data_IF_050165965877
#
_entry.id   IF_050165965877
#
_cell.length_a   1.000
_cell.length_b   1.000
_cell.length_c   1.000
_cell.angle_alpha   90.00
_cell.angle_beta   90.00
_cell.angle_gamma   90.00
#
_symmetry.space_group_name_H-M   'P 1'
#
loop_
_entity.id
_entity.type
_entity.pdbx_description
1 polymer ?
#
# COMPACT_ATOMS: atom_id res chain seq x y z
N UNK A 1 52.18 38.62 23.51
CA UNK A 1 51.43 39.43 22.72
C UNK A 1 49.90 39.21 22.24
N UNK A 2 49.21 40.13 23.16
CA UNK A 2 47.52 39.52 23.12
C UNK A 2 46.54 38.45 22.67
N UNK A 3 45.91 37.85 23.20
CA UNK A 3 44.91 38.31 24.29
C UNK A 3 43.55 38.67 23.80
N UNK A 4 42.50 37.74 23.62
CA UNK A 4 41.02 38.17 23.69
C UNK A 4 40.54 37.34 23.03
N UNK A 5 39.54 36.32 23.54
CA UNK A 5 38.78 36.24 24.84
C UNK A 5 37.41 37.17 24.39
N UNK A 6 36.11 36.42 24.17
CA UNK A 6 35.24 36.96 25.10
C UNK A 6 34.11 36.46 25.45
N UNK A 7 33.23 36.38 26.38
CA UNK A 7 32.19 35.19 27.13
C UNK A 7 31.09 36.35 27.54
N UNK A 8 29.77 35.54 27.12
CA UNK A 8 28.56 35.84 27.61
C UNK A 8 27.96 37.51 27.03
N UNK A 9 26.80 37.71 26.89
CA UNK A 9 25.69 38.36 28.24
C UNK A 9 24.11 37.95 28.14
N UNK A 10 23.53 37.33 29.19
CA UNK A 10 22.27 36.66 28.88
C UNK A 10 21.47 38.25 29.07
N UNK A 11 20.06 37.87 28.77
CA UNK A 11 19.03 38.86 28.86
C UNK A 11 17.50 38.43 29.01
N UNK A 12 17.11 38.04 30.35
CA UNK A 12 15.71 37.88 30.20
C UNK A 12 14.49 38.86 29.69
N UNK A 13 13.57 38.81 29.24
CA UNK A 13 12.73 39.93 29.73
C UNK A 13 11.35 38.83 29.94
N UNK A 14 10.39 39.37 30.82
CA UNK A 14 9.20 38.99 31.29
C UNK A 14 7.81 39.56 30.63
N UNK A 15 6.72 39.28 30.37
CA UNK A 15 5.28 39.69 30.50
C UNK A 15 4.51 38.99 30.42
N UNK A 16 3.90 39.03 31.89
CA UNK A 16 2.39 38.10 32.30
C UNK A 16 1.44 39.50 31.70
N UNK A 17 0.04 38.60 31.13
CA UNK A 17 -0.84 39.23 31.08
C UNK A 17 -1.94 38.14 30.68
N UNK A 18 -2.98 38.19 31.92
CA UNK A 18 -4.22 37.59 32.34
C UNK A 18 -4.80 38.20 32.20
N UNK A 19 -6.18 38.03 31.62
CA UNK A 19 -7.88 38.09 31.85
C UNK A 19 -8.62 36.91 31.53
N UNK A 20 -9.42 36.45 32.34
CA UNK A 20 -10.42 36.52 32.98
C UNK A 20 -11.85 36.21 32.08
N UNK A 21 -12.79 35.46 32.55
CA UNK A 21 -13.85 34.75 32.12
C UNK A 21 -15.09 35.47 32.98
N UNK A 22 -15.95 35.74 32.36
CA UNK A 22 -17.06 35.60 33.12
C UNK A 22 -18.45 34.72 32.90
N UNK A 23 -18.46 33.57 33.53
CA UNK A 23 -20.06 32.72 34.26
C UNK A 23 -21.21 33.09 33.12
N UNK A 24 -21.40 31.69 33.17
CA UNK A 24 -22.85 31.11 33.13
C UNK A 24 -24.09 32.06 32.07
N UNK A 25 -24.68 31.27 31.50
CA UNK A 25 -26.22 31.07 31.80
C UNK A 25 -26.53 29.80 30.92
N UNK A 26 -27.89 29.12 32.13
CA UNK A 26 -28.45 28.21 31.83
C UNK A 26 -29.93 28.74 31.54
N UNK A 27 -30.47 28.20 30.23
CA UNK A 27 -31.86 27.75 30.48
C UNK A 27 -33.00 26.53 29.80
N UNK A 28 -33.72 26.02 30.79
CA UNK A 28 -34.22 24.70 30.29
C UNK A 28 -35.48 24.94 29.89
N UNK A 29 -35.77 24.61 28.41
CA UNK A 29 -37.62 23.93 28.99
C UNK A 29 -38.64 25.18 28.25
N UNK A 30 -39.00 24.92 27.10
CA UNK A 30 -40.65 24.47 27.19
C UNK A 30 -41.10 23.90 25.72
N UNK A 31 -41.70 23.17 25.54
CA UNK A 31 -42.66 21.82 24.87
C UNK A 31 -42.95 22.92 23.81
N UNK A 32 -43.92 22.95 22.55
CA UNK A 32 -45.20 22.66 21.45
C UNK A 32 -44.76 21.61 20.73
N UNK A 33 -45.67 20.89 20.84
CA UNK A 33 -46.21 20.14 19.82
C UNK A 33 -47.19 20.11 18.55
N UNK A 34 -46.60 19.62 17.24
CA UNK A 34 -47.69 20.15 16.44
C UNK A 34 -48.07 18.76 15.07
N UNK A 35 -48.83 18.31 14.47
CA UNK A 35 -48.85 16.79 13.93
C UNK A 35 -48.90 17.76 12.41
N UNK A 36 -48.52 16.79 11.40
CA UNK A 36 -49.21 17.52 9.95
C UNK A 36 -48.39 16.67 9.15
N UNK A 37 -49.52 15.67 8.24
CA UNK A 37 -49.46 14.36 7.63
C UNK A 37 -49.15 15.17 5.92
N UNK A 38 -48.68 14.04 5.30
CA UNK A 38 -48.67 13.79 3.81
C UNK A 38 -47.62 14.15 2.98
N UNK A 39 -47.64 13.56 1.19
CA UNK A 39 -46.98 13.36 0.41
C UNK A 39 -46.23 12.45 -0.48
N UNK A 40 -46.25 12.18 -1.29
CA UNK A 40 -45.66 10.83 -2.14
C UNK A 40 -44.78 10.85 -3.23
N UNK A 41 -43.51 10.35 -3.30
CA UNK A 41 -42.58 9.95 -4.24
C UNK A 41 -42.28 11.46 -5.29
N UNK A 42 -41.54 11.15 -6.17
CA UNK A 42 -40.59 10.09 -6.60
C UNK A 42 -38.92 11.09 -6.76
N UNK A 43 -37.95 10.08 -7.19
CA UNK A 43 -37.05 8.92 -7.20
C UNK A 43 -35.99 8.14 -7.64
N UNK A 44 -34.65 7.98 -6.88
CA UNK A 44 -33.79 7.78 -7.63
C UNK A 44 -33.41 6.36 -7.75
N UNK A 45 -32.50 5.94 -8.46
CA UNK A 45 -32.16 4.70 -7.98
C UNK A 45 -30.95 3.92 -7.41
N UNK A 46 -31.22 3.56 -6.51
CA UNK A 46 -29.89 3.66 -5.29
C UNK A 46 -29.82 1.44 -5.84
N UNK A 47 -28.56 1.40 -6.13
CA UNK A 47 -27.11 0.38 -5.63
C UNK A 47 -27.82 -0.52 -4.67
N UNK A 48 -28.29 -1.89 -4.80
CA UNK A 48 -28.46 -2.51 -3.91
C UNK A 48 -27.07 -3.72 -3.56
N UNK A 49 -26.55 -3.07 -2.59
CA UNK A 49 -25.11 -4.17 -2.43
C UNK A 49 -26.13 -5.55 -1.31
N UNK A 50 -25.95 -6.44 -1.66
CA UNK A 50 -26.51 -7.76 -1.62
C UNK A 50 -25.59 -8.19 -0.33
N UNK A 51 -26.38 -8.16 1.01
CA UNK A 51 -25.80 -9.19 1.96
C UNK A 51 -25.85 -10.45 2.08
N UNK A 52 -24.66 -11.63 1.69
CA UNK A 52 -24.45 -12.63 1.44
C UNK A 52 -23.80 -13.39 2.76
N UNK A 53 -24.19 -13.44 4.04
CA UNK A 53 -24.70 -14.86 4.46
C UNK A 53 -23.38 -15.39 4.54
N UNK A 54 -23.55 -16.13 6.31
CA UNK A 54 -22.88 -17.14 6.86
C UNK A 54 -22.94 -19.01 6.31
N UNK A 55 -22.07 -19.73 6.80
CA UNK A 55 -22.87 -21.45 6.74
C UNK A 55 -21.65 -21.82 8.04
N UNK A 56 -21.88 -23.02 8.57
CA UNK A 56 -21.60 -23.14 9.73
C UNK A 56 -21.16 -24.56 9.68
N UNK A 57 -19.99 -25.22 10.39
CA UNK A 57 -19.75 -27.12 10.15
C UNK A 57 -18.00 -26.88 10.06
N UNK A 58 -17.19 -27.73 11.25
CA UNK A 58 -16.10 -28.20 11.02
C UNK A 58 -16.69 -29.63 11.57
N UNK A 59 -16.16 -30.85 10.80
CA UNK A 59 -15.37 -31.35 11.18
C UNK A 59 -14.34 -32.04 10.77
N UNK A 60 -12.83 -32.68 11.73
CA UNK A 60 -11.79 -33.10 11.21
C UNK A 60 -12.24 -34.96 11.89
N UNK A 61 -10.68 -35.55 11.68
CA UNK A 61 -10.14 -35.89 10.09
C UNK A 61 -9.77 -36.99 9.65
N UNK A 62 -8.86 -37.40 8.39
CA UNK A 62 -8.96 -38.88 7.91
C UNK A 62 -7.23 -39.12 7.92
N UNK A 63 -6.84 -39.64 8.64
CA UNK A 63 -5.35 -40.25 8.95
C UNK A 63 -4.68 -41.83 7.42
N UNK A 64 -3.98 -41.57 6.83
CA UNK A 64 -3.11 -42.02 6.11
C UNK A 64 -1.40 -42.24 6.17
N UNK A 65 -1.36 -43.30 6.33
CA UNK A 65 0.07 -43.83 6.50
C UNK A 65 1.24 -44.12 5.42
N UNK A 66 2.18 -43.69 5.40
CA UNK A 66 2.92 -44.10 4.56
C UNK A 66 4.88 -43.96 4.24
N UNK A 67 5.59 -44.77 4.60
CA UNK A 67 6.83 -44.88 5.14
C UNK A 67 8.13 -44.76 3.91
N UNK A 68 9.24 -44.24 3.78
CA UNK A 68 10.55 -44.97 3.51
C UNK A 68 10.70 -44.73 1.97
N UNK A 69 11.92 -44.62 1.51
CA UNK A 69 13.37 -44.50 2.20
C UNK A 69 14.72 -43.35 1.48
N UNK A 70 15.19 -42.67 2.10
CA UNK A 70 16.56 -43.15 2.63
C UNK A 70 17.56 -43.14 1.45
N UNK A 71 19.09 -41.84 1.22
CA UNK A 71 19.78 -42.33 0.68
C UNK A 71 20.21 -40.84 0.10
N UNK A 72 21.71 -40.27 0.03
CA UNK A 72 22.60 -40.81 1.13
C UNK A 72 23.99 -40.34 0.07
N UNK A 73 24.54 -38.83 0.82
CA UNK A 73 25.69 -38.53 1.22
C UNK A 73 26.32 -37.59 -0.62
N UNK A 74 27.55 -36.89 -0.14
CA UNK A 74 28.23 -36.50 -0.91
C UNK A 74 28.32 -34.48 -1.13
N UNK A 75 29.04 -34.53 0.09
CA UNK A 75 29.05 -32.54 0.09
C UNK A 75 30.29 -32.51 -0.88
N UNK A 76 30.64 -31.44 -1.68
CA UNK A 76 31.67 -30.55 -1.77
C UNK A 76 31.26 -28.79 -2.21
N UNK A 77 32.11 -28.54 -1.33
CA UNK A 77 32.40 -26.93 -0.85
C UNK A 77 32.87 -25.80 -2.01
N UNK A 78 32.34 -25.45 -3.29
CA UNK A 78 32.85 -24.78 -3.94
C UNK A 78 32.49 -23.65 -4.33
N UNK A 79 33.38 -22.06 -4.20
CA UNK A 79 33.06 -21.32 -4.68
C UNK A 79 32.03 -20.69 -5.38
N UNK A 80 30.25 -20.27 -3.90
CA UNK A 80 29.58 -19.64 -4.94
C UNK A 80 29.82 -17.96 -5.30
N UNK A 81 30.94 -17.83 -6.24
CA UNK A 81 30.66 -16.60 -6.56
C UNK A 81 29.69 -16.08 -7.16
N UNK A 82 28.48 -15.04 -6.85
CA UNK A 82 27.29 -14.54 -6.88
C UNK A 82 27.47 -13.81 -7.75
N UNK A 83 27.27 -14.10 -9.20
CA UNK A 83 27.48 -13.00 -10.01
C UNK A 83 26.32 -12.28 -10.22
N UNK A 84 26.38 -10.93 -9.34
CA UNK A 84 24.60 -10.05 -9.42
C UNK A 84 24.59 -9.84 -10.76
N UNK A 85 23.91 -10.35 -11.33
CA UNK A 85 22.99 -10.16 -12.17
C UNK A 85 21.80 -9.17 -12.02
N UNK A 86 22.51 -7.65 -12.42
CA UNK A 86 21.08 -6.87 -12.25
C UNK A 86 19.82 -6.76 -12.14
N UNK A 87 18.54 -6.15 -11.60
CA UNK A 87 18.03 -6.72 -11.32
C UNK A 87 16.84 -6.06 -12.69
N UNK A 88 16.33 -6.68 -13.40
CA UNK A 88 15.46 -6.14 -14.39
C UNK A 88 14.34 -5.57 -14.28
N UNK A 89 14.37 -3.71 -14.38
CA UNK A 89 13.51 -3.51 -13.67
C UNK A 89 12.71 -2.73 -14.89
N UNK A 90 12.96 -3.17 -16.04
CA UNK A 90 12.32 -2.70 -17.40
C UNK A 90 10.71 -3.47 -17.44
N UNK A 91 9.85 -2.70 -17.77
CA UNK A 91 8.67 -3.37 -18.03
C UNK A 91 8.40 -4.68 -18.66
N UNK A 92 7.92 -5.55 -17.78
CA UNK A 92 7.62 -6.68 -18.31
C UNK A 92 6.22 -7.26 -18.06
N UNK A 93 5.50 -7.49 -19.47
CA UNK A 93 3.69 -8.23 -19.15
C UNK A 93 3.97 -9.23 -18.60
N UNK A 94 4.97 -10.23 -18.29
CA UNK A 94 4.61 -11.65 -18.52
C UNK A 94 5.32 -12.37 -17.06
N UNK A 95 4.78 -12.85 -16.64
CA UNK A 95 4.98 -13.18 -14.77
C UNK A 95 6.18 -13.85 -14.85
N UNK A 96 7.40 -14.07 -13.89
CA UNK A 96 8.33 -14.98 -14.24
C UNK A 96 8.11 -16.38 -13.79
N UNK A 97 8.76 -17.25 -14.67
CA UNK A 97 9.07 -18.54 -13.80
C UNK A 97 10.18 -18.97 -12.56
N UNK A 98 9.78 -19.05 -11.58
CA UNK A 98 10.50 -19.33 -10.25
C UNK A 98 11.49 -20.11 -10.22
N UNK A 99 13.05 -19.39 -9.90
CA UNK A 99 14.01 -20.60 -9.56
C UNK A 99 14.03 -21.30 -8.55
N UNK A 100 12.98 -21.74 -7.70
CA UNK A 100 12.83 -22.41 -6.49
C UNK A 100 11.60 -21.76 -5.45
N UNK A 101 11.71 -22.46 -4.85
CA UNK A 101 10.94 -21.66 -3.61
C UNK A 101 11.20 -21.89 -2.48
N UNK A 102 10.98 -21.20 -1.09
CA UNK A 102 11.32 -20.96 0.23
C UNK A 102 9.64 -20.53 1.24
N UNK A 103 9.36 -21.53 1.59
CA UNK A 103 8.29 -21.52 2.68
C UNK A 103 9.30 -20.76 4.31
N UNK A 104 8.33 -19.30 4.92
CA UNK A 104 8.47 -18.96 5.63
C UNK A 104 7.18 -19.27 6.72
N UNK A 105 7.81 -19.44 8.17
CA UNK A 105 7.04 -19.43 9.34
C UNK A 105 6.67 -18.21 9.85
N UNK A 106 8.03 -17.13 9.59
CA UNK A 106 7.60 -15.59 10.34
C UNK A 106 8.09 -14.58 8.83
N UNK A 107 7.90 -13.42 9.21
CA UNK A 107 8.14 -12.73 7.73
C UNK A 107 9.84 -12.45 8.38
N UNK A 108 10.31 -11.76 7.03
CA UNK A 108 11.67 -11.74 7.01
C UNK A 108 12.02 -10.08 6.65
N UNK A 109 12.49 -9.62 7.54
CA UNK A 109 13.18 -8.19 8.00
C UNK A 109 14.26 -7.84 7.03
N UNK A 110 14.48 -7.28 6.62
CA UNK A 110 15.82 -6.17 5.70
C UNK A 110 16.20 -5.45 6.72
N UNK A 111 16.99 -5.02 7.25
CA UNK A 111 17.86 -4.60 8.20
C UNK A 111 17.88 -3.15 8.09
N UNK A 112 18.02 -1.83 8.53
CA UNK A 112 18.07 -0.39 7.80
C UNK A 112 19.41 -0.66 6.78
N UNK A 113 19.49 0.32 5.50
CA UNK A 113 20.28 0.19 4.74
C UNK A 113 20.65 -0.45 4.06
N UNK A 114 20.21 -2.17 4.31
CA UNK A 114 20.77 -3.20 3.71
C UNK A 114 19.85 -3.83 2.29
N UNK A 115 20.44 -4.55 1.54
CA UNK A 115 19.70 -5.20 0.07
C UNK A 115 19.67 -6.32 0.59
N UNK A 116 18.51 -7.17 -0.08
CA UNK A 116 18.24 -8.43 -0.03
C UNK A 116 17.90 -8.88 -1.94
N UNK A 117 18.99 -9.71 -2.79
CA UNK A 117 18.82 -10.09 -3.51
C UNK A 117 17.80 -11.73 -3.24
N UNK A 118 16.79 -11.71 -4.20
CA UNK A 118 15.89 -13.06 -4.20
C UNK A 118 16.26 -14.02 -4.85
N UNK A 119 17.13 -13.44 -5.84
CA UNK A 119 17.36 -15.06 -7.02
C UNK A 119 16.56 -14.87 -8.24
N UNK A 120 15.33 -14.35 -7.94
CA UNK A 120 14.01 -15.00 -8.35
C UNK A 120 13.54 -16.38 -7.83
N UNK A 121 13.67 -15.98 -6.73
CA UNK A 121 12.94 -16.99 -5.89
C UNK A 121 11.60 -16.80 -5.21
N UNK A 122 10.96 -17.91 -5.21
CA UNK A 122 9.32 -17.62 -4.81
C UNK A 122 9.31 -17.75 -3.31
N UNK A 123 8.71 -16.85 -2.59
CA UNK A 123 8.69 -16.68 -0.81
C UNK A 123 7.65 -16.53 -0.83
N UNK A 124 7.01 -17.87 0.18
CA UNK A 124 5.58 -18.07 0.79
C UNK A 124 5.30 -18.13 1.83
N UNK A 125 4.34 -18.11 2.73
CA UNK A 125 4.13 -18.11 4.09
C UNK A 125 3.44 -19.52 4.77
N UNK A 126 3.92 -20.17 5.17
CA UNK A 126 3.47 -21.64 5.66
C UNK A 126 3.68 -21.46 7.55
N UNK A 127 2.17 -21.60 8.03
CA UNK A 127 1.62 -21.69 7.43
C UNK A 127 0.70 -20.64 6.71
N UNK A 128 -0.28 -20.48 5.98
CA UNK A 128 -0.82 -19.72 5.50
C UNK A 128 -1.11 -18.56 6.01
N UNK A 129 -0.95 -16.80 5.64
CA UNK A 129 -1.12 -15.86 6.61
C UNK A 129 -2.47 -15.55 5.82
N UNK A 130 -2.60 -15.47 4.67
CA UNK A 130 -3.70 -14.99 4.05
C UNK A 130 -5.20 -15.30 4.60
N UNK A 131 -6.20 -14.40 4.61
CA UNK A 131 -7.36 -14.31 5.56
C UNK A 131 -8.12 -13.04 4.47
N UNK A 132 -8.15 -13.51 2.77
CA UNK A 132 -8.84 -12.40 2.37
C UNK A 132 -8.44 -11.32 1.83
N UNK A 133 -9.80 -10.17 2.39
CA UNK A 133 -9.55 -8.68 2.61
C UNK A 133 -9.79 -8.32 4.49
N UNK A 134 -9.00 -8.91 5.07
CA UNK A 134 -8.85 -9.02 6.73
C UNK A 134 -7.83 -8.52 7.28
N UNK A 135 -7.94 -7.17 7.49
CA UNK A 135 -6.85 -6.42 8.11
C UNK A 135 -5.69 -7.30 8.81
N UNK A 136 -4.29 -7.67 8.35
CA UNK A 136 -3.35 -7.97 8.67
C UNK A 136 -2.28 -6.73 9.35
N UNK A 137 -0.85 -7.36 9.59
CA UNK A 137 0.04 -6.21 10.33
C UNK A 137 1.09 -6.85 10.08
N UNK A 138 2.12 -6.17 10.73
CA UNK A 138 3.85 -6.73 10.19
C UNK A 138 4.31 -8.27 10.64
N UNK A 139 3.74 -9.08 11.42
CA UNK A 139 3.47 -10.17 11.31
C UNK A 139 2.89 -11.29 10.43
N UNK A 140 2.28 -10.65 9.36
CA UNK A 140 1.54 -11.64 8.77
C UNK A 140 2.05 -11.62 7.28
N UNK A 141 3.01 -10.37 7.18
CA UNK A 141 3.87 -10.34 5.88
C UNK A 141 5.09 -11.36 5.29
N UNK A 142 5.60 -11.41 4.67
CA UNK A 142 6.48 -11.84 3.48
C UNK A 142 7.85 -11.14 4.17
N UNK A 143 7.96 -9.99 3.96
CA UNK A 143 8.50 -8.65 4.70
C UNK A 143 8.71 -7.57 4.50
N UNK A 144 9.49 -7.34 5.76
CA UNK A 144 9.51 -5.77 6.72
C UNK A 144 11.20 -5.63 5.65
N UNK A 145 10.65 -4.11 4.99
CA UNK A 145 11.75 -3.54 4.80
C UNK A 145 11.89 -2.21 5.69
N UNK A 146 13.04 -2.22 6.46
CA UNK A 146 13.32 -1.18 7.43
C UNK A 146 13.64 0.19 6.87
N UNK A 147 14.18 1.43 7.29
CA UNK A 147 14.54 2.86 6.36
C UNK A 147 16.08 2.72 5.61
N UNK A 148 15.75 2.75 4.35
CA UNK A 148 17.13 2.65 3.41
C UNK A 148 16.94 1.14 3.04
N UNK A 149 16.20 0.60 3.30
CA UNK A 149 16.72 -0.98 2.94
C UNK A 149 15.91 -1.45 1.28
N UNK A 150 16.68 -2.35 0.60
CA UNK A 150 16.07 -2.23 -0.72
C UNK A 150 15.91 -3.75 -0.70
N UNK A 151 15.26 -4.01 -1.76
CA UNK A 151 15.05 -5.71 -2.05
C UNK A 151 14.68 -5.49 -3.93
N UNK A 152 15.28 -6.93 -4.12
CA UNK A 152 15.31 -6.77 -5.58
C UNK A 152 15.60 -8.60 -6.21
N UNK A 153 14.57 -9.01 -7.71
CA UNK A 153 14.67 -10.02 -7.81
C UNK A 153 13.41 -11.01 -6.88
N UNK A 154 12.54 -10.85 -6.57
CA UNK A 154 11.92 -11.30 -5.61
C UNK A 154 9.95 -11.54 -6.31
N UNK A 155 9.50 -13.17 -6.14
CA UNK A 155 8.32 -13.84 -6.32
C UNK A 155 7.81 -13.95 -5.07
N UNK A 156 6.73 -13.69 -4.77
CA UNK A 156 5.84 -13.58 -3.26
C UNK A 156 4.52 -14.75 -3.84
N UNK A 157 4.51 -15.46 -2.91
CA UNK A 157 3.30 -16.54 -3.43
C UNK A 157 2.61 -16.47 -3.12
N UNK A 158 1.13 -16.92 -3.24
CA UNK A 158 -0.31 -16.74 -3.03
C UNK A 158 -0.92 -16.69 -1.63
N UNK A 159 -0.14 -17.77 -0.56
CA UNK A 159 -0.41 -17.54 0.73
C UNK A 159 0.11 -16.03 1.88
N UNK A 160 0.96 -15.51 0.97
CA UNK A 160 0.99 -13.73 1.76
C UNK A 160 -0.47 -13.23 2.44
N UNK A 161 -0.53 -13.12 3.27
CA UNK A 161 -1.84 -12.65 4.20
C UNK A 161 -1.45 -10.74 3.38
N UNK A 162 0.01 -10.30 4.20
CA UNK A 162 0.42 -9.27 3.62
C UNK A 162 1.54 -8.96 3.10
N UNK A 163 1.69 -8.36 1.76
CA UNK A 163 3.01 -9.03 0.93
C UNK A 163 4.59 -8.28 1.69
N UNK A 164 4.46 -6.82 1.11
CA UNK A 164 5.73 -6.39 1.87
C UNK A 164 5.46 -5.01 2.55
N UNK A 165 5.71 -4.58 3.68
CA UNK A 165 5.64 -3.32 4.36
C UNK A 165 7.39 -2.88 4.46
N UNK A 166 7.35 -1.43 3.55
CA UNK A 166 8.49 -0.82 4.06
C UNK A 166 8.15 0.62 5.69
N UNK A 167 8.60 0.42 6.50
CA UNK A 167 8.52 0.73 8.02
C UNK A 167 9.20 2.30 7.50
N UNK A 168 10.17 2.53 6.13
CA UNK A 168 10.81 3.00 6.00
C UNK A 168 11.34 3.65 4.46
N UNK A 169 11.90 4.92 4.05
CA UNK A 169 12.02 4.78 2.45
C UNK A 169 12.54 3.74 2.56
N UNK A 170 11.57 2.63 0.98
CA UNK A 170 12.53 1.44 0.53
C UNK A 170 12.78 1.68 -0.98
N UNK A 171 13.10 0.65 -1.44
CA UNK A 171 13.86 0.62 -2.70
C UNK A 171 13.51 -1.27 -3.42
N UNK A 172 12.40 -1.33 -4.47
CA UNK A 172 11.94 -2.65 -4.46
C UNK A 172 11.81 -2.76 -6.12
N UNK A 173 13.01 -3.48 -6.42
CA UNK A 173 13.02 -3.74 -7.81
C UNK A 173 13.29 -5.27 -8.27
N UNK A 174 12.45 -5.27 -9.45
CA UNK A 174 12.10 -6.44 -9.81
C UNK A 174 11.33 -7.56 -9.06
N UNK A 175 10.25 -6.97 -8.33
CA UNK A 175 9.42 -7.95 -7.79
C UNK A 175 7.75 -8.38 -8.02
N UNK A 176 7.72 -9.37 -7.79
CA UNK A 176 6.81 -9.77 -8.61
C UNK A 176 5.27 -10.69 -7.72
N UNK A 177 4.02 -10.36 -7.55
CA UNK A 177 2.96 -10.79 -6.43
C UNK A 177 2.01 -11.32 -7.14
N UNK A 178 2.31 -12.71 -7.68
CA UNK A 178 1.62 -14.05 -8.27
C UNK A 178 0.39 -13.89 -7.92
N UNK A 179 -0.62 -13.59 -6.51
CA UNK A 179 -1.64 -13.37 -6.15
C UNK A 179 -1.56 -12.00 -5.20
N UNK A 180 -2.33 -11.13 -4.75
CA UNK A 180 -2.43 -10.58 -3.81
C UNK A 180 -3.21 -10.86 -3.12
N UNK A 181 -3.34 -10.94 -1.80
CA UNK A 181 -4.28 -11.42 -0.87
C UNK A 181 -5.31 -10.14 -0.15
N UNK A 182 -4.12 -9.38 0.92
CA UNK A 182 -5.24 -8.14 0.89
C UNK A 182 -4.56 -6.84 -0.01
N UNK A 183 -3.04 -6.25 0.57
CA UNK A 183 -2.30 -5.57 -0.07
C UNK A 183 -0.66 -6.47 -0.52
N UNK A 184 -0.24 -5.93 -1.85
CA UNK A 184 0.70 -6.10 -2.20
C UNK A 184 1.98 -5.69 -1.14
N UNK A 185 2.22 -4.38 -1.39
CA UNK A 185 3.22 -3.51 -0.88
C UNK A 185 2.47 -2.39 0.28
N UNK A 186 3.03 -2.33 1.48
CA UNK A 186 2.78 -1.26 2.55
C UNK A 186 3.43 -0.16 2.73
N UNK A 187 3.72 0.74 2.55
CA UNK A 187 3.97 2.27 2.72
C UNK A 187 3.91 3.11 3.82
N UNK A 188 4.84 2.98 4.85
CA UNK A 188 4.93 3.77 5.83
C UNK A 188 6.24 4.66 6.25
N UNK A 189 6.78 4.96 5.57
CA UNK A 189 7.78 6.27 5.53
C UNK A 189 7.21 7.51 5.65
N UNK A 190 7.64 8.35 7.18
CA UNK A 190 7.32 9.44 6.95
C UNK A 190 7.12 10.75 6.33
N UNK A 191 8.23 10.43 5.59
CA UNK A 191 8.95 11.25 4.32
C UNK A 191 9.79 10.44 3.44
N UNK A 192 10.31 11.32 2.68
CA UNK A 192 11.69 10.95 1.63
C UNK A 192 10.77 10.55 0.42
N UNK A 193 11.46 9.28 0.03
CA UNK A 193 10.69 8.63 -1.39
C UNK A 193 11.12 7.04 -1.45
N UNK A 194 10.17 6.55 -0.99
CA UNK A 194 9.79 4.92 -1.62
C UNK A 194 9.50 4.81 -3.38
N UNK A 195 10.96 3.77 -3.83
CA UNK A 195 11.08 3.41 -5.24
C UNK A 195 10.37 1.68 -5.41
N UNK A 196 9.58 1.77 -6.46
CA UNK A 196 9.33 0.31 -7.14
C UNK A 196 9.54 0.90 -8.46
N UNK A 197 10.33 -0.10 -8.88
CA UNK A 197 11.02 -0.64 -10.21
C UNK A 197 11.22 -1.43 -10.99
N UNK A 198 10.28 -1.75 -12.29
CA UNK A 198 9.71 -3.06 -12.70
C UNK A 198 9.22 -4.15 -11.66
N UNK A 199 8.94 -5.29 -12.27
CA UNK A 199 7.91 -6.18 -11.55
C UNK A 199 6.39 -6.30 -11.72
N UNK A 200 5.98 -6.40 -10.96
CA UNK A 200 4.36 -6.53 -11.06
C UNK A 200 3.61 -7.16 -10.37
N UNK A 201 1.97 -7.15 -10.49
CA UNK A 201 1.47 -7.61 -9.52
C UNK A 201 0.12 -8.46 -10.15
N UNK A 202 -0.85 -9.30 -10.02
CA UNK A 202 -2.26 -9.52 -9.95
C UNK A 202 -2.87 -10.34 -8.87
N UNK A 203 -4.19 -10.09 -9.61
CA UNK A 203 -5.79 -10.71 -9.11
C UNK A 203 -5.93 -9.78 -7.65
N UNK A 204 -5.28 -8.61 -7.36
CA UNK A 204 -5.78 -7.97 -6.38
C UNK A 204 -7.17 -7.33 -6.29
N UNK A 205 -7.82 -8.13 -5.22
CA UNK A 205 -9.45 -7.36 -4.98
C UNK A 205 -9.77 -6.03 -4.45
N UNK A 206 -8.95 -5.42 -3.20
CA UNK A 206 -8.67 -4.23 -3.11
C UNK A 206 -7.38 -3.39 -3.93
N UNK A 207 -6.48 -3.26 -3.41
CA UNK A 207 -4.84 -2.46 -3.46
C UNK A 207 -4.16 -3.31 -3.70
N UNK A 208 -2.99 -2.70 -4.33
CA UNK A 208 -1.86 -3.32 -4.41
C UNK A 208 -0.83 -2.52 -3.90
N UNK A 209 -1.03 -1.15 -3.99
CA UNK A 209 -0.14 -0.09 -3.22
C UNK A 209 -1.06 0.50 -2.06
N UNK A 210 -0.68 0.08 -0.43
CA UNK A 210 -1.16 1.01 -0.13
C UNK A 210 -0.62 1.74 0.89
N UNK A 211 -0.65 3.38 0.80
CA UNK A 211 0.29 4.38 1.23
C UNK A 211 -0.18 4.69 2.74
N UNK A 212 -0.01 4.14 3.35
CA UNK A 212 -0.23 4.74 5.07
C UNK A 212 0.49 6.18 5.27
N UNK A 213 1.61 6.28 5.24
CA UNK A 213 2.69 7.06 5.49
C UNK A 213 2.97 8.06 4.68
N UNK A 214 4.08 9.25 4.78
CA UNK A 214 4.20 10.41 4.11
C UNK A 214 4.83 10.40 3.05
N UNK A 215 5.18 11.58 2.44
CA UNK A 215 6.50 11.21 1.44
C UNK A 215 5.89 10.91 0.12
N UNK A 216 6.51 10.43 -0.97
CA UNK A 216 6.37 9.72 -2.39
C UNK A 216 6.71 8.61 -2.32
N UNK A 217 5.51 8.07 -3.32
CA UNK A 217 6.17 6.62 -3.65
C UNK A 217 5.94 6.56 -4.85
N UNK A 218 7.46 6.39 -5.59
CA UNK A 218 7.62 6.77 -6.99
C UNK A 218 8.15 5.30 -7.90
N UNK A 219 6.80 5.27 -8.70
CA UNK A 219 6.55 3.81 -9.47
C UNK A 219 7.17 3.49 -11.18
N UNK A 220 7.92 3.05 -11.40
CA UNK A 220 8.19 3.21 -12.67
C UNK A 220 8.52 1.30 -13.24
N UNK A 221 7.82 1.36 -14.73
CA UNK A 221 7.84 0.09 -15.45
C UNK A 221 7.39 -1.20 -14.63
N UNK A 222 6.33 -0.89 -14.01
CA UNK A 222 5.21 -1.36 -13.63
C UNK A 222 4.33 -2.38 -14.21
N UNK A 223 3.68 -3.74 -14.02
CA UNK A 223 2.70 -4.16 -14.52
C UNK A 223 1.58 -4.97 -13.34
N UNK A 224 0.38 -4.53 -13.85
CA UNK A 224 -0.78 -4.81 -12.69
C UNK A 224 -1.33 -5.30 -13.56
N UNK A 225 -2.19 -6.45 -13.42
CA UNK A 225 -3.19 -7.54 -14.27
C UNK A 225 -4.50 -8.12 -13.13
N UNK A 226 -5.35 -7.35 -13.27
CA UNK A 226 -6.93 -7.90 -12.84
C UNK A 226 -6.73 -6.91 -11.25
N UNK A 227 -6.06 -5.57 -11.10
CA UNK A 227 -5.89 -4.91 -10.27
C UNK A 227 -7.01 -4.61 -9.69
N UNK A 228 -7.44 -4.43 -8.84
CA UNK A 228 -9.03 -3.45 -8.50
C UNK A 228 -8.74 -1.87 -8.80
N UNK A 229 -7.34 -1.39 -7.54
CA UNK A 229 -6.84 -0.43 -7.61
C UNK A 229 -5.24 -0.69 -7.42
N UNK A 230 -4.61 -0.28 -8.41
CA UNK A 230 -2.77 0.21 -8.16
C UNK A 230 -2.66 0.56 -7.00
N UNK A 231 -2.95 1.95 -6.66
CA UNK A 231 -2.54 2.54 -5.85
C UNK A 231 -3.75 3.19 -4.99
N UNK A 232 -3.14 3.50 -3.55
CA UNK A 232 -4.42 4.42 -2.83
C UNK A 232 -3.59 4.90 -1.43
N UNK A 233 -3.43 6.33 -1.63
CA UNK A 233 -3.45 7.08 -0.28
C UNK A 233 -4.39 6.83 0.80
N UNK A 234 -4.03 6.25 1.54
CA UNK A 234 -4.65 6.24 3.12
C UNK A 234 -6.00 6.97 3.43
N UNK A 235 -7.28 6.78 3.11
CA UNK A 235 -8.27 7.72 3.08
C UNK A 235 -9.42 8.47 4.83
N UNK A 236 -8.70 6.97 5.40
CA UNK A 236 -9.51 6.85 6.55
C UNK A 236 -8.67 6.44 7.40
N UNK A 237 -7.24 6.96 7.72
CA UNK A 237 -5.95 7.04 8.46
C UNK A 237 -6.26 7.53 9.53
N UNK A 238 -6.09 6.86 11.03
CA UNK A 238 -6.26 7.67 11.87
C UNK A 238 -5.59 8.84 11.51
N UNK A 239 -4.16 9.61 11.50
CA UNK A 239 -3.52 10.25 11.36
C UNK A 239 -3.63 10.44 9.79
N UNK A 240 -3.57 11.63 9.09
CA UNK A 240 -3.26 12.22 8.03
C UNK A 240 -2.70 12.88 7.40
N UNK A 241 -1.85 12.81 6.23
CA UNK A 241 -0.96 13.11 5.61
C UNK A 241 -0.72 13.79 4.13
N UNK A 242 0.02 14.71 3.62
CA UNK A 242 -0.04 14.95 2.42
C UNK A 242 0.82 14.06 1.63
N UNK A 243 0.32 12.81 0.37
CA UNK A 243 0.76 11.67 0.33
C UNK A 243 1.00 12.09 -1.71
N UNK A 244 2.13 11.55 -1.93
CA UNK A 244 2.38 12.00 -2.77
C UNK A 244 2.86 10.71 -3.76
N UNK A 245 2.58 10.91 -5.33
CA UNK A 245 3.02 9.45 -6.46
C UNK A 245 3.27 9.63 -7.41
N UNK A 246 4.18 9.17 -7.79
CA UNK A 246 4.71 8.90 -9.87
C UNK A 246 4.36 7.92 -10.42
N UNK A 247 4.21 7.70 -11.69
CA UNK A 247 3.67 6.56 -12.36
C UNK A 247 4.21 6.36 -13.86
N UNK A 248 5.24 5.77 -13.73
CA UNK A 248 6.14 6.01 -15.39
C UNK A 248 6.21 4.80 -16.02
N UNK A 249 5.58 4.79 -17.01
CA UNK A 249 5.52 3.58 -17.78
C UNK A 249 5.12 2.60 -17.33
N UNK A 250 3.66 2.92 -17.13
CA UNK A 250 3.22 1.40 -15.99
C UNK A 250 1.84 0.81 -16.97
N UNK A 251 1.89 -0.55 -16.99
CA UNK A 251 0.48 -0.98 -17.72
C UNK A 251 -0.07 -1.65 -16.67
N UNK A 252 -0.84 -1.07 -16.50
CA UNK A 252 -2.76 -1.59 -15.88
C UNK A 252 -3.71 -2.66 -16.73
N UNK A 253 -4.02 -3.73 -16.48
CA UNK A 253 -4.38 -4.55 -17.60
C UNK A 253 -5.82 -5.11 -16.64
N UNK A 254 -6.57 -4.22 -16.90
CA UNK A 254 -8.15 -4.54 -16.20
C UNK A 254 -7.58 -4.18 -14.21
N UNK A 255 -8.89 -3.51 -13.94
CA UNK A 255 -8.93 -2.85 -12.58
C UNK A 255 -10.25 -2.53 -12.52
N UNK A 256 -10.06 -1.30 -11.86
CA UNK A 256 -11.08 -0.44 -11.66
C UNK A 256 -10.33 1.24 -11.93
N UNK A 257 -9.40 1.07 -11.07
CA UNK A 257 -8.17 3.03 -10.89
C UNK A 257 -6.75 2.62 -11.22
N UNK A 258 -6.19 3.31 -11.46
CA UNK A 258 -4.92 3.29 -10.95
C UNK A 258 -4.35 3.93 -9.89
N UNK A 259 -4.87 5.33 -9.84
CA UNK A 259 -4.22 6.25 -8.60
C UNK A 259 -5.44 6.64 -7.61
N UNK A 260 -5.96 6.22 -6.21
CA UNK A 260 -6.42 7.01 -5.60
C UNK A 260 -6.20 7.81 -4.47
N UNK A 261 -6.51 9.08 -4.60
CA UNK A 261 -5.87 10.68 -4.25
C UNK A 261 -6.80 10.93 -2.92
N UNK A 262 -6.31 11.70 -2.27
CA UNK A 262 -7.13 12.11 -1.22
C UNK A 262 -7.05 13.65 -1.41
N UNK A 263 -7.42 14.43 -1.93
CA UNK A 263 -6.85 16.18 -2.38
C UNK A 263 -7.57 17.35 -1.40
N UNK A 264 -8.33 17.10 -0.80
CA UNK A 264 -8.22 17.75 0.79
C UNK A 264 -7.88 17.66 1.72
N UNK A 265 -6.47 16.54 1.57
CA UNK A 265 -5.65 16.61 2.39
C UNK A 265 -3.98 16.63 1.32
N UNK A 266 -4.43 17.05 0.69
CA UNK A 266 -3.33 18.20 -0.19
C UNK A 266 -2.12 16.91 -0.84
N UNK A 267 -2.47 15.62 -0.82
CA UNK A 267 -2.56 14.85 -2.16
C UNK A 267 -2.26 15.23 -3.67
N UNK A 268 -0.96 14.45 -4.39
CA UNK A 268 -0.79 14.55 -5.65
C UNK A 268 0.13 13.73 -6.12
N UNK A 269 -0.14 13.55 -7.17
CA UNK A 269 -0.31 12.48 -8.41
C UNK A 269 0.02 12.68 -9.53
N UNK A 270 1.62 11.97 -10.42
CA UNK A 270 1.63 12.45 -11.33
C UNK A 270 1.88 10.97 -12.26
N UNK A 271 0.85 11.16 -13.47
CA UNK A 271 0.97 9.78 -14.23
C UNK A 271 1.56 9.96 -15.98
N UNK A 272 2.77 9.04 -16.47
CA UNK A 272 3.33 9.53 -17.58
C UNK A 272 3.55 8.10 -18.54
N UNK A 273 3.51 8.30 -19.37
CA UNK A 273 3.73 7.30 -20.42
C UNK A 273 3.15 5.91 -20.08
N UNK A 274 1.96 6.16 -19.49
CA UNK A 274 1.24 4.76 -19.10
C UNK A 274 -0.18 4.11 -19.67
N UNK A 275 -0.34 2.87 -19.92
CA UNK A 275 -1.39 2.02 -20.57
C UNK A 275 -2.50 2.22 -18.98
N UNK A 276 -3.74 1.79 -19.31
CA UNK A 276 -4.94 1.57 -18.51
C UNK A 276 -6.03 1.38 -19.30
N UNK A 277 -5.82 -0.02 -18.95
CA UNK A 277 -6.91 -1.00 -19.98
C UNK A 277 -8.01 -1.49 -19.02
N UNK A 278 -9.00 -1.55 -20.12
CA UNK A 278 -9.82 -2.66 -19.55
C UNK A 278 -11.22 -1.37 -18.98
N UNK A 279 -11.26 0.25 -18.90
CA UNK A 279 -12.07 0.83 -18.36
C UNK A 279 -12.22 1.44 -17.36
N UNK A 280 -10.41 1.08 -16.84
CA UNK A 280 -10.25 1.73 -15.32
C UNK A 280 -9.61 2.94 -15.51
N UNK A 281 -10.12 3.84 -14.62
CA UNK A 281 -9.66 5.31 -14.06
C UNK A 281 -8.14 5.33 -13.90
N UNK A 282 -8.00 6.62 -14.78
CA UNK A 282 -6.16 6.85 -14.44
C UNK A 282 -6.40 7.34 -12.94
N UNK A 283 -7.52 8.15 -12.27
CA UNK A 283 -7.40 8.72 -11.19
C UNK A 283 -8.51 8.81 -10.44
N UNK A 284 -8.77 8.82 -9.00
CA UNK A 284 -9.58 9.03 -8.28
C UNK A 284 -9.31 9.76 -6.95
N UNK A 285 -10.39 11.24 -6.74
CA UNK A 285 -9.94 12.02 -5.79
C UNK A 285 -11.09 11.86 -4.84
N UNK A 286 -10.49 11.76 -3.64
CA UNK A 286 -11.20 11.53 -2.45
C UNK A 286 -11.37 12.39 -1.62
N UNK A 287 -12.19 12.58 -0.57
CA UNK A 287 -12.74 13.38 0.03
C UNK A 287 -12.20 12.66 1.66
N UNK A 288 -10.87 12.78 1.98
CA UNK A 288 -9.84 11.75 2.89
C UNK A 288 -10.61 12.21 4.96
N UNK A 289 -10.50 11.56 5.64
CA UNK A 289 -10.81 11.62 6.79
C UNK A 289 -10.03 10.80 7.69
N UNK A 290 -10.32 11.07 9.20
CA UNK A 290 -9.42 10.73 10.36
C UNK A 290 -10.45 10.13 11.34
N UNK A 291 -11.71 9.98 10.71
CA UNK A 291 -12.62 9.10 11.65
C UNK A 291 -13.23 7.52 11.38
N UNK A 292 -11.88 7.05 10.12
CA UNK A 292 -11.94 5.63 9.92
C UNK A 292 -13.11 5.66 9.46
N UNK A 293 -14.18 6.40 8.76
CA UNK A 293 -15.15 6.20 7.77
C UNK A 293 -15.14 5.64 6.39
N UNK A 294 -15.57 5.37 5.89
CA UNK A 294 -15.37 5.49 4.25
C UNK A 294 -14.96 6.53 3.45
N UNK A 295 -14.06 7.02 2.75
CA UNK A 295 -13.63 8.09 1.83
C UNK A 295 -14.78 8.40 0.79
N UNK A 296 -15.13 9.36 0.67
CA UNK A 296 -16.59 10.17 -0.18
C UNK A 296 -15.61 10.63 -1.67
N UNK A 297 -16.09 9.38 -2.56
CA UNK A 297 -15.62 9.78 -4.00
C UNK A 297 -15.91 11.27 -4.04
N UNK A 298 -14.98 12.41 -4.52
CA UNK A 298 -15.22 13.95 -5.13
C UNK A 298 -15.18 13.61 -6.60
N UNK A 299 -14.39 13.32 -7.19
CA UNK A 299 -14.35 13.44 -8.50
C UNK A 299 -12.95 12.05 -9.05
N UNK A 300 -13.88 12.03 -10.76
CA UNK A 300 -12.74 10.60 -11.01
C UNK A 300 -12.22 11.60 -12.21
N UNK A 301 -11.19 10.57 -12.96
CA UNK A 301 -10.06 11.08 -14.09
C UNK A 301 -9.20 12.43 -13.65
N UNK A 302 -7.80 12.92 -14.65
CA UNK A 302 -7.11 13.52 -14.74
C UNK A 302 -7.69 15.14 -14.50
N UNK A 303 -7.50 15.87 -13.73
CA UNK A 303 -7.79 16.92 -13.32
C UNK A 303 -6.44 18.20 -13.93
N UNK A 304 -5.24 17.55 -14.24
CA UNK A 304 -3.94 18.76 -14.56
C UNK A 304 -4.12 19.23 -12.98
N UNK A 305 -4.08 18.73 -12.16
CA UNK A 305 -3.01 19.73 -10.86
C UNK A 305 -2.99 18.72 -9.78
N UNK A 306 -4.27 17.93 -9.58
CA UNK A 306 -3.98 16.41 -8.47
C UNK A 306 -3.69 15.17 -9.10
N UNK A 307 -3.91 14.94 -10.20
CA UNK A 307 -3.72 14.14 -10.75
C UNK A 307 -3.33 14.86 -12.47
N UNK A 308 -2.06 14.98 -12.57
CA UNK A 308 -1.61 14.82 -13.82
C UNK A 308 -1.22 14.10 -14.38
N UNK A 309 -1.62 13.76 -15.72
CA UNK A 309 -2.19 12.56 -16.68
C UNK A 309 -1.29 12.86 -17.85
N UNK A 310 -0.12 12.24 -18.66
CA UNK A 310 0.69 12.97 -19.84
C UNK A 310 0.69 11.60 -20.72
N UNK A 311 0.80 11.32 -21.83
CA UNK A 311 0.74 9.98 -22.81
C UNK A 311 0.25 9.41 -22.20
N UNK A 312 -0.74 8.94 -21.47
CA UNK A 312 -1.50 8.01 -20.69
C UNK A 312 -2.61 7.39 -21.62
N UNK A 313 -2.43 6.21 -22.31
CA UNK A 313 -3.06 5.36 -23.00
C UNK A 313 -4.34 4.98 -22.13
N UNK A 314 -5.57 4.72 -22.50
CA UNK A 314 -6.81 3.77 -22.33
C UNK A 314 -7.19 2.57 -23.26
N UNK A 315 -6.52 2.44 -24.41
CA UNK A 315 -6.42 1.57 -25.02
C UNK A 315 -5.25 1.44 -26.25
N UNK A 316 -5.21 0.50 -26.92
CA UNK A 316 -3.62 0.60 -28.23
C UNK A 316 -2.50 0.47 -27.40
N UNK A 317 -2.34 -0.04 -26.52
CA UNK A 317 -0.76 -0.95 -25.93
C UNK A 317 -0.50 -1.88 -26.64
#
# INVERSE_FOLDING_TARGET
MYIRNNLLVLALCLSTLGLASPTTSSKSGSKTSHKGSGGSSKGSKAHSSVPAHAPKGTPAPGSGSGSAASGGGGGSAAGNGTTSGGANTELQTTFPTAKGSQNIATVKTIAAGQSFDGGMVMWDRSPSTCKGQTEGGNKDAVFILEEGATISNVIIGPNNGEGIHCLGSCTINNVWFQKVCEDAITFRQTSGTSYVNGGGAQDAADKVLQHDGGGTVAVKNYFCKNCSKMYRSCGNCKTQVARHSTFDNIRLDGGKVLSGVNGNLGDGTIVRDSCVLGGAQVCENFEGNSSGAEPKLVSSGPDGKLCVATNVKTSGC
#
